data_IF_151308197157
#
_entry.id   IF_151308197157
#
_cell.length_a   1.000
_cell.length_b   1.000
_cell.length_c   1.000
_cell.angle_alpha   90.00
_cell.angle_beta   90.00
_cell.angle_gamma   90.00
#
_symmetry.space_group_name_H-M   'P 1'
#
loop_
_entity.id
_entity.type
_entity.pdbx_description
1 polymer ?
#
# COMPACT_ATOMS: atom_id res chain seq x y z
N UNK A 1 -0.82 -7.24 -23.68
CA UNK A 1 -1.10 -6.85 -22.79
C UNK A 1 -1.37 -5.49 -22.55
N UNK A 2 -1.47 -5.27 -21.25
CA UNK A 2 -1.38 -3.34 -21.06
C UNK A 2 -0.92 -3.49 -20.06
N UNK A 3 -0.16 -2.51 -20.00
CA UNK A 3 0.99 -2.00 -18.81
C UNK A 3 0.51 -1.01 -18.45
N UNK A 4 -0.18 -0.73 -16.78
CA UNK A 4 -0.97 0.04 -16.54
C UNK A 4 -0.11 1.59 -15.87
N UNK A 5 1.54 0.77 -15.87
CA UNK A 5 2.17 1.99 -15.19
C UNK A 5 3.08 2.76 -15.89
N UNK A 6 3.02 2.20 -17.11
CA UNK A 6 4.05 2.59 -18.11
C UNK A 6 3.17 3.03 -19.31
N UNK A 7 2.14 3.11 -19.17
CA UNK A 7 1.02 3.53 -20.26
C UNK A 7 0.77 2.89 -21.89
N UNK A 8 1.56 1.83 -21.95
CA UNK A 8 1.42 0.95 -23.19
C UNK A 8 0.85 -0.63 -23.02
N UNK A 9 0.70 -1.22 -24.29
CA UNK A 9 -0.22 -1.75 -24.85
C UNK A 9 1.43 -2.77 -25.32
N UNK A 10 1.94 -3.72 -24.51
CA UNK A 10 2.75 -4.89 -25.33
C UNK A 10 2.06 -6.15 -26.15
N UNK A 11 2.83 -6.18 -27.55
CA UNK A 11 2.25 -7.34 -28.76
C UNK A 11 3.45 -8.10 -28.57
N UNK A 12 2.92 -9.47 -28.02
CA UNK A 12 3.95 -10.49 -27.81
C UNK A 12 3.25 -11.41 -28.87
N UNK A 13 4.57 -11.91 -30.01
CA UNK A 13 4.53 -12.99 -30.74
C UNK A 13 5.03 -13.97 -29.97
N UNK A 14 3.51 -14.94 -30.02
CA UNK A 14 3.26 -16.54 -28.81
C UNK A 14 3.70 -17.26 -29.65
N UNK A 15 4.52 -17.56 -31.14
CA UNK A 15 4.87 -18.52 -31.55
C UNK A 15 6.98 -18.30 -31.43
N UNK A 16 7.09 -17.44 -31.23
CA UNK A 16 8.42 -16.86 -30.99
C UNK A 16 8.58 -16.84 -29.62
N UNK A 17 7.87 -16.51 -28.60
CA UNK A 17 7.99 -16.85 -27.21
C UNK A 17 7.85 -18.18 -26.73
N UNK A 18 7.42 -19.54 -27.48
CA UNK A 18 7.06 -20.66 -27.36
C UNK A 18 8.40 -21.48 -28.26
N UNK A 19 8.85 -21.49 -29.11
CA UNK A 19 10.09 -21.63 -29.58
C UNK A 19 11.01 -21.33 -28.66
N UNK A 20 11.12 -19.81 -28.34
CA UNK A 20 12.46 -19.48 -27.05
C UNK A 20 12.45 -20.26 -25.91
N UNK A 21 11.53 -20.21 -25.40
CA UNK A 21 11.41 -21.18 -24.19
C UNK A 21 11.84 -22.61 -24.62
N UNK A 22 11.05 -23.50 -25.65
CA UNK A 22 11.88 -24.19 -25.89
C UNK A 22 13.16 -24.63 -26.25
N UNK A 23 13.83 -23.54 -26.98
CA UNK A 23 15.22 -23.77 -27.31
C UNK A 23 15.74 -23.52 -25.67
N UNK A 24 15.23 -23.23 -24.62
CA UNK A 24 16.39 -22.36 -23.71
C UNK A 24 14.83 -22.75 -22.03
N UNK A 25 15.18 -24.55 -22.15
CA UNK A 25 14.35 -25.18 -20.87
C UNK A 25 14.62 -24.73 -19.44
N UNK A 26 15.88 -24.21 -19.19
CA UNK A 26 16.32 -23.97 -18.31
C UNK A 26 16.64 -21.81 -18.05
N UNK A 27 16.25 -21.50 -17.06
CA UNK A 27 17.36 -20.06 -16.59
C UNK A 27 16.28 -19.01 -17.71
N UNK A 28 15.60 -19.11 -18.95
CA UNK A 28 14.78 -18.03 -18.80
C UNK A 28 14.42 -17.01 -18.23
N UNK A 29 13.86 -17.57 -17.33
CA UNK A 29 13.05 -16.92 -16.28
C UNK A 29 14.18 -15.90 -15.70
N UNK A 30 15.18 -15.78 -15.65
CA UNK A 30 16.34 -15.02 -15.08
C UNK A 30 17.63 -14.19 -16.55
N UNK A 31 17.13 -14.56 -17.68
CA UNK A 31 17.36 -14.06 -18.38
C UNK A 31 16.58 -12.29 -18.80
N UNK A 32 16.98 -11.72 -18.69
CA UNK A 32 16.51 -9.72 -18.92
C UNK A 32 16.29 -9.73 -20.47
N UNK A 33 17.00 -10.26 -21.27
CA UNK A 33 17.12 -10.25 -22.71
C UNK A 33 15.89 -11.09 -23.31
N UNK A 34 15.53 -11.73 -22.92
CA UNK A 34 14.59 -12.98 -23.26
C UNK A 34 13.61 -12.40 -24.00
N UNK A 35 12.93 -11.17 -23.44
CA UNK A 35 11.75 -10.26 -23.88
C UNK A 35 12.07 -9.97 -25.70
N UNK A 36 13.55 -9.47 -26.15
CA UNK A 36 13.57 -9.17 -26.77
C UNK A 36 13.54 -9.66 -28.23
N UNK A 37 13.42 -11.04 -27.90
CA UNK A 37 13.36 -12.57 -29.52
C UNK A 37 11.86 -12.48 -29.49
N UNK A 38 10.72 -11.76 -28.53
CA UNK A 38 9.28 -12.50 -28.69
C UNK A 38 8.30 -11.01 -28.41
N UNK A 39 8.84 -10.27 -27.86
CA UNK A 39 7.99 -9.15 -27.72
C UNK A 39 8.42 -8.23 -28.77
N UNK A 40 7.85 -8.05 -30.20
CA UNK A 40 7.05 -7.35 -31.19
C UNK A 40 7.22 -5.51 -31.22
N UNK A 41 6.38 -5.72 -30.15
CA UNK A 41 5.75 -3.81 -30.14
C UNK A 41 5.47 -3.28 -28.55
N UNK A 42 5.94 -2.34 -28.56
CA UNK A 42 5.51 -1.45 -27.06
C UNK A 42 4.36 -0.44 -27.78
N UNK A 43 3.46 -0.11 -27.97
CA UNK A 43 2.07 0.61 -28.56
C UNK A 43 1.93 1.79 -27.31
N UNK A 44 2.61 2.92 -27.36
CA UNK A 44 2.06 4.07 -26.45
C UNK A 44 0.30 4.44 -26.62
N UNK A 45 -0.19 4.29 -25.43
CA UNK A 45 -1.66 4.69 -25.26
C UNK A 45 -1.89 5.86 -24.45
N UNK A 46 -3.17 6.26 -23.59
CA UNK A 46 -3.44 6.76 -23.24
C UNK A 46 -2.68 6.14 -21.39
N UNK A 47 -2.82 6.86 -20.46
CA UNK A 47 -2.69 6.96 -19.05
C UNK A 47 -3.66 5.75 -18.48
N UNK A 48 -2.98 5.08 -17.88
CA UNK A 48 -3.15 3.54 -16.83
C UNK A 48 -4.25 2.85 -17.96
N UNK A 49 -4.08 2.38 -18.56
CA UNK A 49 -4.51 1.63 -19.36
C UNK A 49 -5.41 0.23 -18.26
N UNK A 50 -6.27 -0.03 -18.56
CA UNK A 50 -6.92 -1.16 -17.88
C UNK A 50 -7.53 -2.32 -18.55
N UNK A 51 -8.24 -2.03 -19.41
CA UNK A 51 -9.01 -3.17 -20.42
C UNK A 51 -8.58 -3.02 -21.91
N UNK A 52 -8.79 -4.34 -22.45
CA UNK A 52 -8.70 -4.23 -24.07
C UNK A 52 -9.54 -5.10 -24.59
N UNK A 53 -10.01 -4.87 -25.95
CA UNK A 53 -11.05 -5.62 -26.35
C UNK A 53 -10.96 -5.49 -28.11
N UNK A 54 -10.62 -6.97 -28.80
CA UNK A 54 -10.31 -6.67 -30.08
C UNK A 54 -11.13 -7.11 -30.90
N UNK A 55 -11.36 -6.26 -32.28
CA UNK A 55 -12.25 -6.91 -33.08
C UNK A 55 -12.47 -7.82 -33.48
N UNK A 56 -13.93 -8.23 -34.18
CA UNK A 56 -14.25 -9.71 -34.65
C UNK A 56 -13.03 -9.83 -35.65
N UNK A 57 -12.86 -9.06 -36.09
CA UNK A 57 -11.95 -9.32 -37.31
C UNK A 57 -10.85 -9.07 -37.29
N UNK A 58 -10.32 -8.84 -36.15
CA UNK A 58 -8.69 -8.92 -35.20
C UNK A 58 -7.70 -7.48 -35.71
N UNK A 59 -8.50 -6.41 -36.65
CA UNK A 59 -7.77 -5.17 -37.12
C UNK A 59 -7.71 -4.32 -36.22
N UNK A 60 -8.63 -4.44 -34.97
CA UNK A 60 -8.52 -2.87 -34.52
C UNK A 60 -8.36 -3.35 -33.27
N UNK A 61 -7.52 -3.12 -31.99
CA UNK A 61 -7.72 -3.22 -30.73
C UNK A 61 -7.82 -1.97 -29.94
N UNK A 62 -9.39 -1.79 -29.17
CA UNK A 62 -9.57 -1.41 -28.48
C UNK A 62 -8.76 -0.76 -26.77
N UNK A 63 -8.07 0.39 -26.50
CA UNK A 63 -8.07 0.24 -25.10
C UNK A 63 -8.76 1.56 -24.20
N UNK A 64 -8.95 1.00 -22.74
CA UNK A 64 -9.55 2.07 -22.02
C UNK A 64 -8.61 2.32 -20.97
N UNK A 65 -8.44 3.58 -21.34
CA UNK A 65 -7.44 4.43 -20.76
C UNK A 65 -7.71 5.47 -19.24
N UNK A 66 -7.97 4.96 -18.16
CA UNK A 66 -8.67 5.10 -16.91
C UNK A 66 -8.59 6.34 -16.54
N UNK A 67 -6.97 6.91 -16.71
CA UNK A 67 -6.64 8.12 -15.86
C UNK A 67 -6.26 9.45 -17.31
N UNK A 68 -7.13 8.79 -18.49
CA UNK A 68 -6.84 9.56 -19.72
C UNK A 68 -8.41 9.72 -19.97
N UNK A 69 -9.74 9.16 -19.62
CA UNK A 69 -11.13 9.26 -19.92
C UNK A 69 -10.94 8.92 -21.40
N UNK A 70 -9.89 7.69 -21.76
CA UNK A 70 -10.13 8.33 -23.02
C UNK A 70 -10.29 6.19 -23.41
N UNK A 71 -10.65 6.09 -25.27
CA UNK A 71 -10.20 4.99 -25.70
C UNK A 71 -9.31 4.76 -26.84
N UNK A 72 -8.46 4.40 -26.81
CA UNK A 72 -7.36 4.21 -27.72
C UNK A 72 -7.62 3.44 -28.84
N UNK A 73 -7.78 3.68 -29.96
CA UNK A 73 -7.77 2.08 -31.25
C UNK A 73 -6.69 2.09 -31.54
N UNK A 74 -6.11 1.06 -31.87
CA UNK A 74 -4.68 0.88 -32.01
C UNK A 74 -4.87 -0.45 -33.53
N UNK A 75 -4.46 -0.35 -34.21
CA UNK A 75 -4.35 -1.27 -35.45
C UNK A 75 -3.38 -2.03 -35.22
N UNK A 76 -4.09 -3.60 -35.49
CA UNK A 76 -2.83 -4.16 -35.26
C UNK A 76 -1.81 -5.23 -36.41
N UNK A 77 -1.91 -4.49 -37.41
CA UNK A 77 -0.99 -4.96 -38.72
C UNK A 77 -0.09 -4.03 -38.71
N UNK A 78 -0.66 -2.64 -38.13
CA UNK A 78 0.72 -1.68 -38.31
C UNK A 78 1.51 -1.26 -36.47
N UNK A 79 0.49 -2.27 -35.47
CA UNK A 79 1.14 -2.13 -34.46
C UNK A 79 1.68 -0.62 -33.61
N UNK A 80 -0.14 0.69 -34.54
CA UNK A 80 0.10 2.41 -33.93
C UNK A 80 -1.29 2.32 -33.76
N UNK A 81 -1.74 3.44 -32.87
CA UNK A 81 -2.99 4.04 -32.52
C UNK A 81 -3.95 4.88 -33.73
N UNK A 82 -4.24 4.60 -34.36
CA UNK A 82 -4.91 5.44 -35.41
C UNK A 82 -5.92 6.39 -34.82
N UNK A 83 -6.41 5.78 -33.19
CA UNK A 83 -7.48 6.79 -33.18
C UNK A 83 -7.71 6.95 -31.72
N UNK A 84 -7.72 8.31 -31.03
CA UNK A 84 -8.33 8.36 -29.63
C UNK A 84 -9.34 8.72 -29.15
N UNK A 85 -10.66 8.19 -28.68
CA UNK A 85 -11.39 9.03 -28.69
C UNK A 85 -11.67 9.33 -27.23
N UNK A 86 -12.11 10.33 -26.97
CA UNK A 86 -12.43 11.45 -25.55
C UNK A 86 -13.48 10.88 -25.25
N UNK A 87 -14.08 10.53 -23.72
CA UNK A 87 -14.95 10.27 -23.06
C UNK A 87 -15.55 11.47 -22.47
N UNK A 88 -16.62 11.29 -21.60
CA UNK A 88 -17.23 13.01 -20.55
C UNK A 88 -16.27 12.53 -19.49
N UNK A 89 -14.54 12.72 -19.80
CA UNK A 89 -14.17 12.79 -18.49
C UNK A 89 -14.01 14.57 -18.09
N UNK A 90 -13.40 15.04 -16.84
CA UNK A 90 -12.85 16.33 -16.88
C UNK A 90 -12.80 16.88 -18.06
N UNK A 91 -13.10 17.93 -18.16
CA UNK A 91 -12.44 19.13 -19.55
C UNK A 91 -11.22 19.53 -18.60
N UNK A 92 -10.94 19.73 -17.77
CA UNK A 92 -9.73 20.32 -17.39
C UNK A 92 -9.12 19.00 -16.18
N UNK A 93 -7.75 18.98 -16.49
CA UNK A 93 -7.17 17.89 -15.38
C UNK A 93 -6.84 18.77 -13.84
N UNK A 94 -7.49 18.13 -13.01
CA UNK A 94 -7.30 18.95 -11.87
C UNK A 94 -5.99 18.45 -11.58
N UNK A 95 -5.18 19.06 -10.62
CA UNK A 95 -4.69 18.94 -9.48
C UNK A 95 -4.02 17.37 -9.15
N UNK A 96 -5.43 17.30 -8.35
CA UNK A 96 -5.39 16.19 -7.79
C UNK A 96 -5.75 14.46 -8.77
N UNK A 97 -6.11 14.94 -10.23
CA UNK A 97 -5.84 14.15 -11.06
C UNK A 97 -4.31 13.57 -12.04
N UNK A 98 -3.98 14.97 -12.00
CA UNK A 98 -2.36 14.91 -12.26
C UNK A 98 -1.24 13.97 -10.94
N UNK A 99 -1.67 14.18 -9.76
CA UNK A 99 -1.63 13.18 -8.55
C UNK A 99 -2.04 12.39 -8.77
N UNK A 100 -2.62 11.93 -9.39
CA UNK A 100 -3.06 10.69 -9.30
C UNK A 100 -2.82 9.99 -10.17
N UNK A 101 -2.24 10.50 -11.53
CA UNK A 101 -1.81 9.92 -12.69
C UNK A 101 0.17 9.80 -12.14
N UNK A 102 0.35 10.36 -11.63
CA UNK A 102 1.89 10.04 -10.95
C UNK A 102 2.23 8.97 -10.05
N UNK A 103 0.60 8.57 -9.41
CA UNK A 103 0.88 7.76 -8.23
C UNK A 103 0.80 6.49 -8.76
N UNK A 104 0.01 6.23 -10.26
CA UNK A 104 -0.49 5.25 -11.75
C UNK A 104 0.73 5.08 -12.18
N UNK A 105 2.04 5.79 -11.60
CA UNK A 105 3.17 6.11 -13.10
C UNK A 105 4.37 5.38 -12.58
N UNK A 106 4.50 4.40 -13.32
CA UNK A 106 6.01 3.89 -13.41
C UNK A 106 7.25 4.70 -13.65
N UNK A 107 6.70 5.98 -14.86
CA UNK A 107 7.89 6.70 -15.25
C UNK A 107 9.07 7.06 -14.56
N UNK A 108 8.79 7.40 -13.35
CA UNK A 108 9.78 7.96 -12.11
C UNK A 108 10.81 7.43 -11.42
N UNK A 109 10.69 5.54 -11.71
CA UNK A 109 11.42 4.87 -11.16
C UNK A 109 12.48 4.42 -12.56
N UNK A 110 14.08 4.28 -12.58
CA UNK A 110 14.70 3.85 -13.06
C UNK A 110 14.72 2.65 -14.19
N UNK A 111 14.22 3.13 -15.77
CA UNK A 111 13.91 2.41 -16.56
C UNK A 111 12.37 2.05 -16.38
N UNK A 112 11.73 2.68 -15.62
CA UNK A 112 10.10 2.34 -15.98
C UNK A 112 9.67 1.49 -14.93
N UNK A 113 10.10 0.42 -14.43
CA UNK A 113 10.37 -0.49 -13.83
C UNK A 113 8.90 -0.66 -12.38
N UNK A 114 9.24 0.66 -11.42
CA UNK A 114 7.84 0.44 -10.22
C UNK A 114 7.35 1.46 -10.34
N UNK A 115 5.78 1.81 -9.73
CA UNK A 115 5.75 2.93 -9.38
C UNK A 115 4.73 2.61 -7.71
N UNK A 116 4.03 3.63 -7.55
CA UNK A 116 3.66 3.92 -5.61
C UNK A 116 2.62 2.64 -6.23
N UNK A 117 2.02 2.50 -7.13
CA UNK A 117 0.59 1.16 -7.14
C UNK A 117 1.21 0.02 -7.15
N UNK A 118 2.52 -0.46 -7.33
CA UNK A 118 2.98 -1.75 -7.38
C UNK A 118 3.21 -2.21 -5.92
N UNK A 119 3.19 -1.74 -4.41
CA UNK A 119 3.31 -1.27 -3.37
C UNK A 119 1.82 -0.98 -3.02
N UNK A 120 1.15 -0.05 -3.09
CA UNK A 120 0.11 0.43 -2.73
C UNK A 120 -0.76 0.08 -3.66
N UNK A 121 -1.58 -1.16 -4.02
CA UNK A 121 -2.14 -1.94 -4.94
C UNK A 121 -3.68 -0.87 -4.95
N UNK A 122 -4.19 -0.57 -6.00
CA UNK A 122 -5.11 0.59 -6.04
C UNK A 122 -5.37 1.34 -4.78
N UNK A 123 -4.37 1.83 -4.57
CA UNK A 123 -4.23 2.79 -3.41
C UNK A 123 -4.18 2.58 -1.98
N UNK A 124 -3.84 1.32 -1.75
CA UNK A 124 -3.74 0.74 -0.73
C UNK A 124 -2.26 0.46 0.17
N UNK A 125 -2.30 -0.79 0.37
CA UNK A 125 -0.71 -1.96 0.55
C UNK A 125 -0.85 -3.14 -0.07
N UNK A 126 -0.10 -3.85 -0.04
CA UNK A 126 0.43 -5.03 -0.82
C UNK A 126 0.39 -6.34 0.14
N UNK A 127 0.38 -5.81 1.67
CA UNK A 127 0.92 -6.76 2.42
C UNK A 127 2.03 -7.63 2.73
N UNK A 128 2.88 -7.11 1.89
CA UNK A 128 4.31 -7.52 1.67
C UNK A 128 5.32 -6.45 2.65
N UNK A 129 6.88 -7.30 3.29
CA UNK A 129 7.61 -6.49 4.11
C UNK A 129 8.53 -6.09 3.10
N UNK A 130 9.55 -5.44 3.21
CA UNK A 130 10.60 -4.96 2.33
C UNK A 130 11.76 -4.28 3.10
N UNK A 131 12.65 -4.59 2.30
CA UNK A 131 13.82 -4.18 3.19
C UNK A 131 14.51 -3.08 1.82
N UNK A 132 14.68 -1.83 2.31
CA UNK A 132 14.38 -0.94 1.12
C UNK A 132 15.82 0.54 1.45
N UNK A 133 16.14 0.54 2.73
CA UNK A 133 17.15 1.70 2.59
C UNK A 133 18.26 0.92 2.84
N UNK A 134 19.43 1.63 2.50
CA UNK A 134 21.04 0.98 2.18
C UNK A 134 21.74 1.36 3.70
N UNK A 135 21.03 0.40 4.91
CA UNK A 135 21.80 0.18 6.01
C UNK A 135 22.38 -0.87 6.45
N UNK A 136 21.89 -1.98 5.31
CA UNK A 136 22.08 -3.39 4.95
C UNK A 136 21.46 -4.62 4.84
N UNK A 137 21.70 -5.53 4.50
CA UNK A 137 21.24 -6.60 3.71
C UNK A 137 19.85 -7.70 5.22
N UNK A 138 18.78 -6.84 5.16
CA UNK A 138 18.14 -7.62 6.54
C UNK A 138 18.16 -6.44 7.32
N UNK A 139 18.58 -5.48 6.88
CA UNK A 139 18.27 -4.59 8.29
C UNK A 139 16.85 -3.55 7.93
N UNK A 140 16.79 -3.49 8.62
CA UNK A 140 15.41 -1.99 8.52
C UNK A 140 14.26 -2.68 8.33
N UNK A 141 14.13 -4.23 8.22
CA UNK A 141 12.87 -4.72 7.24
C UNK A 141 11.57 -3.89 8.06
N UNK A 142 10.87 -3.52 6.93
CA UNK A 142 9.53 -2.72 7.51
C UNK A 142 8.59 -3.73 7.05
N UNK A 143 7.03 -3.53 7.33
CA UNK A 143 5.88 -3.54 6.76
C UNK A 143 5.19 -2.22 5.66
N UNK A 144 4.32 -2.80 5.06
CA UNK A 144 3.94 -1.80 3.98
C UNK A 144 2.58 -0.90 4.57
N UNK A 145 3.14 0.51 4.99
CA UNK A 145 1.63 0.85 5.14
C UNK A 145 0.69 1.32 5.02
N UNK A 146 -0.73 1.13 5.21
CA UNK A 146 -1.88 1.97 4.33
C UNK A 146 -2.07 3.18 4.43
N UNK A 147 -2.50 3.43 2.72
CA UNK A 147 -2.15 4.79 2.76
C UNK A 147 -3.62 5.63 2.77
N UNK A 148 -4.81 4.69 3.20
CA UNK A 148 -5.92 5.24 3.50
C UNK A 148 -6.11 6.38 4.70
N UNK A 149 -6.95 7.30 4.20
CA UNK A 149 -6.99 8.57 5.15
C UNK A 149 -5.67 8.78 6.33
N UNK A 150 -4.22 8.94 5.70
CA UNK A 150 -3.36 9.37 6.40
C UNK A 150 -3.10 10.89 6.58
N UNK A 151 -4.12 11.68 6.00
CA UNK A 151 -3.74 13.13 6.20
C UNK A 151 -3.35 13.76 6.98
N UNK A 152 -3.61 13.47 8.43
CA UNK A 152 -3.47 14.16 9.63
C UNK A 152 -2.81 12.92 10.43
N UNK A 153 -1.98 12.29 9.95
CA UNK A 153 -0.78 11.09 10.87
C UNK A 153 0.27 11.49 10.82
N UNK A 154 0.72 12.23 10.86
CA UNK A 154 2.22 12.89 10.63
C UNK A 154 2.49 12.57 11.94
N UNK A 155 3.70 12.13 12.18
CA UNK A 155 4.70 11.99 11.00
C UNK A 155 5.09 10.59 10.12
N UNK A 156 5.34 10.35 9.77
CA UNK A 156 5.65 8.96 8.60
C UNK A 156 6.61 8.50 8.73
N UNK A 157 6.91 6.83 7.86
CA UNK A 157 7.78 6.28 8.09
C UNK A 157 7.69 5.01 9.54
N UNK A 158 7.53 4.11 9.64
CA UNK A 158 7.19 3.45 11.25
C UNK A 158 8.40 3.21 12.48
N UNK A 159 9.27 4.54 12.11
CA UNK A 159 10.14 4.90 13.22
C UNK A 159 9.71 6.41 13.55
N UNK A 160 8.42 7.04 12.55
CA UNK A 160 8.28 8.53 12.95
C UNK A 160 9.62 9.45 12.48
N UNK A 161 10.18 9.35 11.59
CA UNK A 161 11.24 10.19 11.46
C UNK A 161 10.58 10.84 10.31
N UNK A 162 10.29 10.59 9.69
CA UNK A 162 9.32 11.82 8.08
C UNK A 162 8.12 12.56 8.95
N UNK A 163 8.63 13.65 8.72
CA UNK A 163 7.86 15.02 9.55
C UNK A 163 6.42 14.81 8.24
N UNK A 164 6.19 14.80 6.86
CA UNK A 164 5.11 15.04 5.93
C UNK A 164 5.78 14.06 4.79
N UNK A 165 4.20 14.50 4.01
CA UNK A 165 4.39 13.45 2.67
C UNK A 165 4.75 13.61 1.73
N UNK A 166 5.92 15.11 1.57
CA UNK A 166 6.27 15.19 0.57
C UNK A 166 7.75 14.95 0.58
N UNK A 167 8.26 14.64 2.53
CA UNK A 167 9.60 14.10 2.68
C UNK A 167 9.31 12.44 2.54
N UNK A 168 8.64 11.71 2.60
CA UNK A 168 7.89 10.38 2.22
C UNK A 168 7.80 9.71 1.11
N UNK A 169 7.20 10.47 0.74
CA UNK A 169 6.82 10.11 -0.72
C UNK A 169 7.54 11.31 -2.23
N UNK A 170 8.67 11.90 -1.54
CA UNK A 170 8.89 13.12 -2.57
C UNK A 170 10.69 12.24 -2.25
N UNK A 171 11.31 13.07 -1.86
CA UNK A 171 13.20 13.20 -1.59
C UNK A 171 13.01 11.38 -0.99
N UNK A 172 12.63 10.96 -0.44
CA UNK A 172 12.47 9.32 0.47
C UNK A 172 12.32 8.81 -0.87
N UNK A 173 11.41 8.44 -1.34
CA UNK A 173 11.09 7.81 -2.30
C UNK A 173 11.74 7.89 -3.38
N UNK A 174 12.28 9.02 -4.08
CA UNK A 174 13.36 9.19 -5.09
C UNK A 174 14.30 8.43 -4.86
N UNK A 175 14.86 9.11 -3.59
CA UNK A 175 16.53 8.19 -3.04
C UNK A 175 16.41 7.03 -3.79
N UNK A 176 15.14 6.03 -2.54
CA UNK A 176 15.28 5.11 -2.46
C UNK A 176 14.68 3.58 -3.17
N UNK A 177 14.03 4.11 -3.85
CA UNK A 177 12.92 3.34 -4.53
C UNK A 177 13.19 3.45 -6.50
N UNK A 178 12.98 4.93 -6.53
CA UNK A 178 13.10 5.49 -7.90
C UNK A 178 14.41 5.04 -8.18
N UNK A 179 15.42 5.71 -7.69
CA UNK A 179 16.73 5.62 -8.01
C UNK A 179 17.26 6.52 -9.26
N UNK A 180 16.31 7.34 -9.43
CA UNK A 180 15.67 8.35 -10.48
C UNK A 180 15.91 9.58 -10.42
N UNK A 181 15.49 10.44 -11.11
CA UNK A 181 15.50 12.00 -10.97
C UNK A 181 14.33 12.21 -10.02
N UNK A 182 14.47 13.58 -9.22
CA UNK A 182 13.28 13.94 -8.26
C UNK A 182 12.43 14.46 -9.31
N UNK A 183 10.61 14.72 -8.51
CA UNK A 183 9.86 15.17 -8.62
C UNK A 183 10.50 16.38 -8.82
N UNK A 184 9.75 17.54 -10.06
CA UNK A 184 9.51 18.83 -9.51
C UNK A 184 8.80 19.27 -8.61
N UNK A 185 8.53 20.45 -7.91
CA UNK A 185 7.94 20.95 -6.79
C UNK A 185 6.49 20.96 -7.60
N UNK A 186 5.78 21.36 -8.63
CA UNK A 186 4.42 21.17 -9.02
C UNK A 186 4.00 19.18 -9.12
N UNK A 187 4.69 18.54 -9.70
CA UNK A 187 4.57 16.98 -9.82
C UNK A 187 4.36 16.99 -7.76
N UNK A 188 5.25 17.00 -7.19
CA UNK A 188 5.55 16.57 -5.61
C UNK A 188 3.80 16.99 -5.26
N UNK A 189 3.61 18.53 -5.15
CA UNK A 189 2.70 18.96 -4.67
C UNK A 189 1.64 17.77 -5.64
N UNK A 190 1.51 17.82 -6.54
CA UNK A 190 0.18 17.19 -6.91
C UNK A 190 -0.31 16.04 -6.36
N UNK A 191 1.38 15.26 -6.45
CA UNK A 191 1.12 13.54 -5.72
C UNK A 191 1.06 13.52 -4.14
N UNK A 192 1.36 14.70 -3.46
CA UNK A 192 0.63 14.50 -2.19
C UNK A 192 -0.33 15.45 -1.74
N UNK A 193 -0.70 16.11 -2.78
CA UNK A 193 -2.37 16.13 -2.94
C UNK A 193 -3.07 15.07 -3.05
N UNK A 194 -3.17 13.86 -4.26
CA UNK A 194 -3.83 12.91 -4.45
C UNK A 194 -3.31 11.57 -2.96
N UNK A 195 -2.30 11.78 -2.90
CA UNK A 195 -2.35 10.71 -1.38
C UNK A 195 -2.90 11.02 -0.20
N UNK A 196 -2.66 12.56 0.33
CA UNK A 196 -3.26 12.87 1.31
C UNK A 196 -4.81 13.10 1.18
N UNK A 197 -5.46 12.60 0.04
CA UNK A 197 -7.07 12.68 -0.42
C UNK A 197 -7.91 11.39 -0.43
N UNK A 198 -6.94 10.17 -0.12
CA UNK A 198 -7.07 8.56 -0.73
C UNK A 198 -8.07 8.42 0.62
N UNK A 199 -9.26 8.22 0.70
CA UNK A 199 -10.83 8.25 1.94
C UNK A 199 -10.13 6.54 2.34
N UNK A 200 -10.70 6.61 3.99
CA UNK A 200 -10.98 5.21 4.41
C UNK A 200 -11.97 4.26 3.21
N UNK A 201 -11.73 3.53 3.05
CA UNK A 201 -12.59 2.55 2.56
C UNK A 201 -13.78 2.03 3.40
N UNK A 202 -14.95 1.79 3.10
CA UNK A 202 -16.19 1.50 4.32
C UNK A 202 -15.64 0.28 4.77
N UNK A 203 -15.65 0.12 6.37
CA UNK A 203 -15.45 -0.61 7.26
C UNK A 203 -16.65 -1.74 7.21
N UNK A 204 -16.51 -3.23 6.90
CA UNK A 204 -16.95 -4.16 6.61
C UNK A 204 -17.46 -4.59 8.40
N UNK A 205 -17.19 -3.92 9.19
CA UNK A 205 -17.41 -4.73 10.59
C UNK A 205 -18.41 -3.57 11.28
N UNK A 206 -18.18 -2.36 10.99
CA UNK A 206 -19.28 -1.63 11.64
C UNK A 206 -20.89 -1.66 11.47
N UNK A 207 -21.52 -1.46 11.76
CA UNK A 207 -22.60 -2.05 12.10
C UNK A 207 -23.22 -0.19 12.08
N UNK A 208 -24.74 -0.46 11.04
CA UNK A 208 -24.93 0.81 10.80
C UNK A 208 -25.29 1.86 11.96
N UNK A 209 -25.36 2.91 11.91
CA UNK A 209 -25.85 4.03 12.78
C UNK A 209 -24.88 3.99 14.47
N UNK A 210 -23.65 3.12 14.03
CA UNK A 210 -22.30 3.14 15.12
C UNK A 210 -22.66 2.32 16.11
N UNK A 211 -23.91 1.29 15.75
CA UNK A 211 -24.12 0.00 16.51
C UNK A 211 -23.07 -0.58 16.82
N UNK A 212 -23.05 -1.67 17.64
CA UNK A 212 -21.94 -2.80 18.08
C UNK A 212 -22.56 -3.67 18.60
N UNK A 213 -21.98 -5.13 17.93
CA UNK A 213 -22.44 -6.27 18.72
C UNK A 213 -21.97 -6.30 20.35
N UNK A 214 -22.48 -7.67 20.84
CA UNK A 214 -21.94 -7.64 22.43
C UNK A 214 -20.83 -7.70 22.64
N UNK A 215 -20.02 -8.54 21.66
CA UNK A 215 -18.38 -8.88 21.71
C UNK A 215 -17.78 -7.98 21.42
N UNK A 216 -18.16 -6.77 20.15
CA UNK A 216 -17.41 -5.26 20.11
C UNK A 216 -17.71 -4.09 21.09
N UNK A 217 -18.60 -4.52 22.35
CA UNK A 217 -18.96 -3.30 22.99
C UNK A 217 -18.36 -4.15 24.30
N UNK A 218 -17.76 -5.41 24.93
CA UNK A 218 -17.25 -6.15 25.53
C UNK A 218 -15.74 -5.89 25.53
N UNK A 219 -15.19 -5.68 23.97
CA UNK A 219 -13.81 -5.57 23.68
C UNK A 219 -13.81 -3.96 23.80
N UNK A 220 -14.19 -3.02 23.15
CA UNK A 220 -14.23 -1.71 23.69
C UNK A 220 -14.26 -1.56 25.18
N UNK A 221 -14.70 -2.17 26.23
CA UNK A 221 -14.69 -2.06 27.44
C UNK A 221 -13.16 -2.17 27.49
N UNK A 222 -12.72 -3.49 27.43
CA UNK A 222 -11.37 -4.00 27.61
C UNK A 222 -10.56 -2.75 26.74
N UNK A 223 -10.57 -2.23 25.89
CA UNK A 223 -9.43 -1.53 25.25
C UNK A 223 -9.60 -0.31 26.02
N UNK A 224 -10.47 0.10 26.28
CA UNK A 224 -10.73 1.47 27.62
C UNK A 224 -10.02 0.94 28.84
N UNK A 225 -10.00 0.01 29.23
CA UNK A 225 -9.74 -0.18 30.66
C UNK A 225 -8.52 0.16 31.22
N UNK A 226 -8.40 0.85 32.43
CA UNK A 226 -7.78 0.97 33.46
C UNK A 226 -7.21 0.63 34.45
N UNK A 227 -7.68 -0.68 35.26
CA UNK A 227 -7.63 -1.65 35.62
C UNK A 227 -7.51 -3.22 35.14
N UNK A 228 -6.72 -4.18 35.72
CA UNK A 228 -6.60 -5.51 35.29
C UNK A 228 -7.76 -6.12 35.90
N UNK A 229 -7.98 -7.55 35.30
CA UNK A 229 -9.25 -8.21 35.66
C UNK A 229 -9.29 -8.75 37.02
N UNK A 230 -7.97 -8.54 37.51
CA UNK A 230 -7.90 -8.62 39.37
C UNK A 230 -8.41 -7.40 40.04
N UNK A 231 -8.42 -5.99 39.70
CA UNK A 231 -8.88 -5.01 40.19
C UNK A 231 -7.37 -4.12 39.94
N UNK A 232 -6.63 -4.45 40.06
CA UNK A 232 -5.11 -4.05 39.85
C UNK A 232 -4.94 -2.68 39.18
N UNK A 233 -4.29 -1.52 39.04
CA UNK A 233 -4.31 -0.38 38.27
C UNK A 233 -3.63 -0.50 37.20
N UNK A 234 -3.88 -0.54 35.98
CA UNK A 234 -2.74 -0.53 34.95
C UNK A 234 -2.35 0.76 34.56
N UNK A 235 -0.57 0.76 34.73
CA UNK A 235 0.00 1.45 34.32
C UNK A 235 -0.25 2.22 32.90
N UNK A 236 -0.79 3.83 32.86
CA UNK A 236 -1.42 4.95 31.76
C UNK A 236 -0.80 4.35 30.64
N UNK A 237 0.95 4.41 30.64
CA UNK A 237 1.47 4.36 29.57
C UNK A 237 1.84 2.62 28.81
N UNK A 238 0.42 1.77 29.40
CA UNK A 238 0.25 0.07 29.03
C UNK A 238 -1.29 0.13 28.77
N UNK A 239 -2.29 1.41 28.42
CA UNK A 239 -3.32 1.10 28.72
C UNK A 239 -3.37 2.04 27.29
N UNK A 240 -4.56 0.72 26.69
CA UNK A 240 -4.72 1.12 25.00
C UNK A 240 -4.68 2.44 24.60
N UNK A 241 -5.55 2.84 25.33
CA UNK A 241 -5.76 4.17 24.39
C UNK A 241 -4.50 5.27 25.11
N UNK A 242 -3.92 5.21 25.90
CA UNK A 242 -2.75 6.10 25.89
C UNK A 242 -1.94 6.45 24.31
N UNK A 243 -1.73 5.19 23.61
CA UNK A 243 -1.33 5.77 22.57
C UNK A 243 -1.88 5.45 21.32
N UNK A 244 -3.25 4.44 21.37
CA UNK A 244 -4.09 4.40 20.77
C UNK A 244 -5.61 5.52 20.72
N UNK A 245 -5.41 6.50 20.66
CA UNK A 245 -6.05 8.08 20.99
C UNK A 245 -7.13 8.49 19.89
N UNK A 246 -7.80 9.26 20.20
CA UNK A 246 -8.45 10.32 19.14
C UNK A 246 -9.23 9.61 18.35
N UNK A 247 -9.59 10.02 17.40
CA UNK A 247 -10.19 9.74 15.35
C UNK A 247 -9.92 8.61 14.90
N UNK A 248 -8.42 8.66 14.82
CA UNK A 248 -7.48 7.89 13.81
C UNK A 248 -6.99 6.89 14.92
N UNK A 249 -7.13 6.65 16.48
CA UNK A 249 -6.24 5.61 16.53
C UNK A 249 -4.84 5.67 16.97
N UNK A 250 -4.80 6.91 16.98
CA UNK A 250 -3.03 7.21 16.93
C UNK A 250 -3.16 8.66 17.77
N UNK A 251 -2.02 8.78 18.56
CA UNK A 251 -1.19 9.94 19.19
C UNK A 251 -0.31 10.52 18.33
N UNK A 252 0.22 9.89 17.55
CA UNK A 252 1.72 10.28 16.41
C UNK A 252 2.60 10.49 17.17
N UNK A 253 3.07 10.02 18.22
CA UNK A 253 4.22 9.45 18.97
C UNK A 253 4.55 8.07 18.88
N UNK A 254 5.74 8.29 18.88
CA UNK A 254 6.79 6.80 19.51
C UNK A 254 6.73 6.39 20.61
N UNK A 255 7.30 4.65 20.47
CA UNK A 255 6.84 4.26 21.74
C UNK A 255 7.85 2.43 21.66
N UNK A 256 8.15 2.45 22.34
CA UNK A 256 8.98 1.21 22.54
C UNK A 256 8.40 -0.15 23.23
N UNK A 257 7.70 -0.60 22.41
CA UNK A 257 6.52 -1.32 22.80
C UNK A 257 7.16 -2.95 23.05
N UNK A 258 8.64 -2.91 22.95
CA UNK A 258 8.86 -4.70 22.89
C UNK A 258 8.93 -5.39 21.81
N UNK A 259 8.71 -4.78 20.93
CA UNK A 259 8.60 -5.74 19.38
C UNK A 259 10.17 -5.35 18.74
N UNK A 260 10.71 -4.78 18.95
CA UNK A 260 12.29 -4.56 18.34
C UNK A 260 12.82 -5.66 18.08
N UNK A 261 13.70 -6.29 17.05
CA UNK A 261 14.41 -6.90 16.85
C UNK A 261 16.05 -6.26 16.58
N UNK A 262 16.72 -7.01 16.96
CA UNK A 262 17.98 -7.06 16.65
C UNK A 262 18.50 -6.65 15.05
N UNK A 263 17.94 -6.70 14.24
CA UNK A 263 18.11 -5.89 12.94
C UNK A 263 17.04 -4.53 12.41
N UNK A 264 16.49 -3.94 13.75
CA UNK A 264 15.86 -2.78 13.54
C UNK A 264 16.78 -1.45 13.72
N UNK A 265 16.73 -0.61 12.79
CA UNK A 265 17.65 0.57 13.07
C UNK A 265 17.07 1.48 13.79
N UNK A 266 15.64 0.97 14.83
CA UNK A 266 15.36 1.52 15.93
C UNK A 266 14.67 0.84 17.14
N UNK A 267 14.69 1.18 18.15
CA UNK A 267 13.70 0.35 18.69
C UNK A 267 12.63 1.25 19.13
N UNK A 268 12.33 2.62 19.11
CA UNK A 268 11.11 3.00 18.51
C UNK A 268 10.18 3.46 17.90
N UNK A 269 9.13 3.27 17.60
CA UNK A 269 7.93 3.30 16.13
C UNK A 269 7.28 3.91 16.78
N UNK A 270 6.75 4.64 15.89
CA UNK A 270 5.40 5.61 15.31
C UNK A 270 4.50 4.60 15.86
N UNK A 271 3.08 5.54 16.31
CA UNK A 271 1.73 4.69 16.99
C UNK A 271 1.21 4.89 15.41
N UNK A 272 0.34 2.97 14.99
CA UNK A 272 0.33 3.43 13.58
C UNK A 272 -1.56 3.73 14.01
N UNK A 273 -2.27 4.62 12.84
CA UNK A 273 -3.27 4.53 13.08
C UNK A 273 -3.81 3.12 12.87
N UNK A 274 -5.60 3.06 13.53
CA UNK A 274 -6.43 1.75 13.81
C UNK A 274 -7.32 1.82 12.85
N UNK A 275 -7.26 2.89 11.92
CA UNK A 275 -8.29 3.14 10.77
C UNK A 275 -8.18 1.31 9.89
N UNK A 276 -9.51 0.88 9.84
CA UNK A 276 -9.21 -0.50 9.14
C UNK A 276 -8.09 -1.07 9.19
N UNK A 277 -7.85 -1.19 10.84
CA UNK A 277 -6.85 -2.20 11.32
C UNK A 277 -6.90 -3.63 10.61
N UNK A 278 -7.96 -4.13 10.77
CA UNK A 278 -8.76 -5.74 10.53
C UNK A 278 -8.00 -5.92 8.96
N UNK A 279 -7.75 -5.29 8.10
CA UNK A 279 -7.28 -5.47 6.42
C UNK A 279 -5.83 -4.98 6.75
N UNK A 280 -5.03 -4.72 7.33
CA UNK A 280 -3.77 -4.30 7.37
C UNK A 280 -2.74 -5.32 8.09
N UNK A 281 -3.27 -7.14 7.48
CA UNK A 281 -2.08 -8.27 8.06
C UNK A 281 -1.16 -7.96 6.91
N UNK A 282 -0.02 -8.29 7.35
CA UNK A 282 0.50 -8.62 8.51
C UNK A 282 0.84 -7.00 9.10
N UNK A 283 0.83 -7.43 10.75
CA UNK A 283 0.92 -6.29 11.47
C UNK A 283 2.59 -6.51 12.00
N UNK A 284 2.82 -5.11 13.05
CA UNK A 284 3.78 -4.87 13.72
C UNK A 284 4.84 -4.02 12.63
N UNK A 285 6.41 -3.63 12.97
CA UNK A 285 6.44 -2.87 11.99
C UNK A 285 7.21 -3.53 10.88
N UNK A 286 7.16 -4.32 10.76
CA UNK A 286 8.61 -5.34 10.45
C UNK A 286 7.03 -6.75 9.78
N UNK A 287 6.04 -6.36 9.90
CA UNK A 287 4.99 -7.53 9.79
C UNK A 287 5.11 -9.44 10.31
N UNK A 288 6.10 -9.21 11.46
CA UNK A 288 6.19 -10.45 12.23
C UNK A 288 5.05 -10.70 12.61
N UNK A 289 3.61 -10.42 13.16
CA UNK A 289 2.26 -11.03 13.78
C UNK A 289 1.46 -11.14 12.41
N UNK A 290 0.74 -12.66 12.26
CA UNK A 290 0.48 -12.46 10.88
C UNK A 290 -1.20 -12.62 11.21
N UNK A 291 -2.05 -12.08 12.45
CA UNK A 291 -2.91 -12.17 13.54
C UNK A 291 -2.97 -10.76 14.32
N UNK A 292 -3.97 -10.22 14.32
CA UNK A 292 -4.18 -9.29 15.57
C UNK A 292 -3.84 -10.10 16.39
N UNK A 293 -4.28 -11.40 17.06
CA UNK A 293 -3.89 -12.52 18.40
C UNK A 293 -2.66 -12.38 18.37
N UNK A 294 -1.42 -12.61 17.65
CA UNK A 294 -0.40 -12.62 17.68
C UNK A 294 0.58 -11.81 17.98
N UNK A 295 -0.02 -10.26 17.80
CA UNK A 295 0.54 -9.77 18.88
C UNK A 295 0.41 -9.59 20.39
N UNK A 296 -0.30 -10.31 20.70
CA UNK A 296 -0.74 -10.16 22.01
C UNK A 296 0.23 -12.05 22.57
N UNK A 297 -0.74 -12.75 21.77
CA UNK A 297 0.17 -14.57 21.73
C UNK A 297 1.76 -14.75 22.03
N UNK A 298 2.22 -13.99 20.95
CA UNK A 298 3.50 -14.30 20.51
C UNK A 298 4.56 -12.91 20.95
N UNK A 299 4.13 -12.04 20.74
CA UNK A 299 4.41 -10.39 20.25
C UNK A 299 4.98 -9.84 21.60
N UNK A 300 3.89 -9.79 22.82
CA UNK A 300 3.49 -9.38 24.08
C UNK A 300 3.67 -9.86 25.15
N UNK A 301 4.94 -10.81 25.78
CA UNK A 301 5.10 -11.91 26.86
C UNK A 301 5.63 -10.76 27.50
N UNK A 302 5.66 -9.57 27.92
CA UNK A 302 5.80 -8.64 29.38
C UNK A 302 5.31 -7.59 29.56
N UNK A 303 3.87 -7.73 28.50
CA UNK A 303 2.79 -6.41 29.00
C UNK A 303 3.45 -5.09 28.37
N UNK A 304 4.14 -5.28 27.19
CA UNK A 304 4.76 -3.57 26.58
C UNK A 304 3.90 -3.25 25.71
N UNK A 305 2.95 -3.66 24.99
CA UNK A 305 2.41 -3.27 24.22
C UNK A 305 0.48 -3.39 24.98
N UNK A 306 0.37 -3.08 26.20
CA UNK A 306 -0.80 -3.12 26.50
C UNK A 306 -0.77 -4.27 27.70
N UNK A 307 -1.50 -4.26 28.79
CA UNK A 307 -1.76 -4.83 29.49
C UNK A 307 -3.03 -6.38 29.03
N UNK A 308 -2.33 -7.67 28.72
CA UNK A 308 -3.40 -8.20 28.08
C UNK A 308 -2.95 -9.96 28.55
N UNK A 309 -1.62 -9.89 29.59
CA UNK A 309 -1.38 -11.43 29.75
C UNK A 309 -2.34 -11.71 30.65
N UNK A 310 -3.40 -10.72 31.12
CA UNK A 310 -4.42 -11.26 32.20
C UNK A 310 -5.91 -11.78 31.61
N UNK A 311 -6.23 -11.50 30.31
CA UNK A 311 -7.06 -11.47 29.57
C UNK A 311 -7.60 -13.55 29.13
N UNK A 312 -8.43 -13.82 29.10
CA UNK A 312 -8.60 -14.83 28.74
C UNK A 312 -8.93 -14.86 27.36
N UNK A 313 -8.84 -16.53 26.59
CA UNK A 313 -8.58 -16.45 24.90
C UNK A 313 -10.27 -15.87 24.18
N UNK A 314 -11.50 -15.47 25.23
CA UNK A 314 -13.25 -14.92 24.70
C UNK A 314 -12.64 -13.28 25.02
N UNK A 315 -11.84 -12.92 26.35
CA UNK A 315 -11.92 -11.65 26.33
C UNK A 315 -10.81 -11.47 25.00
N UNK A 316 -9.31 -12.11 24.82
CA UNK A 316 -8.95 -11.29 24.00
C UNK A 316 -9.75 -11.23 22.31
N UNK A 317 -10.31 -12.46 22.07
CA UNK A 317 -11.55 -12.30 21.01
C UNK A 317 -12.24 -11.02 20.89
N UNK A 318 -12.59 -10.77 22.24
CA UNK A 318 -13.61 -9.83 22.24
C UNK A 318 -12.94 -8.42 21.52
N UNK A 319 -11.68 -8.01 22.48
CA UNK A 319 -10.83 -6.89 21.87
C UNK A 319 -10.55 -6.97 20.61
N UNK A 320 -10.35 -8.45 19.90
CA UNK A 320 -9.75 -8.13 18.69
C UNK A 320 -11.34 -7.60 17.77
N UNK A 321 -12.27 -8.39 18.12
CA UNK A 321 -13.95 -8.21 17.43
C UNK A 321 -14.13 -6.60 17.37
N UNK A 322 -13.57 -5.63 18.32
CA UNK A 322 -14.06 -4.30 18.85
C UNK A 322 -12.69 -3.63 17.34
N UNK A 323 -11.54 -3.69 17.48
CA UNK A 323 -10.18 -3.62 16.57
C UNK A 323 -10.87 -3.87 15.26
N UNK A 324 -11.62 -4.79 14.74
CA UNK A 324 -12.48 -4.58 13.52
C UNK A 324 -12.98 -3.64 12.89
N UNK A 325 -13.76 -2.75 14.32
CA UNK A 325 -14.44 -1.71 14.00
C UNK A 325 -13.79 -0.43 13.97
N UNK A 326 -12.22 -0.47 13.87
CA UNK A 326 -11.61 0.39 13.84
C UNK A 326 -11.26 1.01 12.03
#
# INVERSE_FOLDING_TARGET
MTNAGSDVVTVVDVSRLLAYIHAHPHGFAQNLGASAHYVTARIAVGANPRGVLLSRDGRRLYVANRLDDTVSVVNTATNRVDKTFVLDGPKTISALRKGERIFYSARYSFQGQIGCTNCHIDSTFDGLTWDLEPDGFGIGIVDNRLLEDIRNTAPYKWNGGNPNIQTECGVRTEKYFWRSQNYNDRQLADLTLYVRSIPARPNRWRLPYGQKTPAQERGRALFVRSVDKFGKPIAVRNQCVYCHSGPMGTDQKSFDVGTGKKTDTSGLFDTPQLTNIALTAPYLHDGSAHSLEEIWTVYNPADRHGRTNDLTKDELNDLIEYLKTR
#
